data_IF_740518816422
#
_entry.id   IF_740518816422
#
_cell.length_a   1.000
_cell.length_b   1.000
_cell.length_c   1.000
_cell.angle_alpha   90.00
_cell.angle_beta   90.00
_cell.angle_gamma   90.00
#
_symmetry.space_group_name_H-M   'P 1'
#
loop_
_entity.id
_entity.type
_entity.pdbx_description
1 polymer ?
#
# COMPACT_ATOMS: atom_id res chain seq x y z
N UNK A 1 14.25 -6.76 -14.82
CA UNK A 1 13.02 -6.12 -14.79
C UNK A 1 12.27 -6.31 -13.94
N UNK A 2 11.33 -5.07 -13.04
CA UNK A 2 10.70 -5.49 -11.85
C UNK A 2 9.52 -5.58 -12.44
N UNK A 3 8.73 -6.46 -11.72
CA UNK A 3 7.47 -7.18 -11.92
C UNK A 3 6.14 -6.78 -12.00
N UNK A 4 6.53 -5.40 -10.94
CA UNK A 4 5.62 -4.25 -11.30
C UNK A 4 5.24 -3.64 -12.95
N UNK A 5 6.47 -3.95 -13.72
CA UNK A 5 6.71 -3.61 -14.99
C UNK A 5 5.50 -4.28 -15.81
N UNK A 6 4.86 -5.64 -15.58
CA UNK A 6 4.26 -6.47 -16.29
C UNK A 6 3.03 -6.10 -16.18
N UNK A 7 2.17 -5.02 -15.48
CA UNK A 7 0.67 -4.53 -15.59
C UNK A 7 0.98 -3.08 -15.44
N UNK A 8 -0.23 -2.28 -15.91
CA UNK A 8 -0.66 -1.07 -15.86
C UNK A 8 -1.70 -0.78 -15.22
N UNK A 9 -1.61 -0.09 -13.63
CA UNK A 9 -2.89 0.03 -12.75
C UNK A 9 -4.08 1.20 -13.65
N UNK A 10 -5.11 0.67 -13.70
CA UNK A 10 -6.31 1.38 -14.10
C UNK A 10 -6.57 2.44 -13.21
N UNK A 11 -7.02 1.51 -12.39
CA UNK A 11 -7.90 2.36 -10.66
C UNK A 11 -7.55 2.03 -9.77
N UNK A 12 -8.00 2.88 -8.57
CA UNK A 12 -7.95 2.12 -7.07
C UNK A 12 -8.91 2.73 -6.77
N UNK A 13 -9.65 1.94 -6.33
CA UNK A 13 -10.88 1.80 -4.83
C UNK A 13 -10.12 1.78 -3.28
N UNK A 14 -10.28 3.15 -2.23
CA UNK A 14 -10.01 3.01 -1.47
C UNK A 14 -11.12 3.05 -0.87
N UNK A 15 -10.98 1.77 0.41
CA UNK A 15 -12.30 1.93 1.35
C UNK A 15 -12.03 1.44 2.68
N UNK A 16 -11.37 3.30 3.42
CA UNK A 16 -10.98 3.01 4.58
C UNK A 16 -11.22 3.24 6.23
N UNK A 17 -11.19 2.82 6.89
CA UNK A 17 -11.54 2.84 8.45
C UNK A 17 -10.46 3.93 8.61
N UNK A 18 -10.87 5.46 9.53
CA UNK A 18 -9.48 6.09 9.51
C UNK A 18 -10.35 7.24 10.40
N UNK A 19 -9.09 7.64 11.80
CA UNK A 19 -10.11 8.79 12.57
C UNK A 19 -8.84 9.96 13.00
N UNK A 20 -9.22 10.77 13.00
CA UNK A 20 -8.34 11.69 13.53
C UNK A 20 -7.83 11.61 15.15
N UNK A 21 -8.51 10.65 15.75
CA UNK A 21 -8.56 10.34 17.58
C UNK A 21 -7.36 9.32 17.03
N UNK A 22 -6.88 8.68 16.08
CA UNK A 22 -5.96 7.32 16.35
C UNK A 22 -5.22 7.65 14.68
N UNK A 23 -4.11 6.77 14.96
CA UNK A 23 -3.36 6.47 13.63
C UNK A 23 -3.74 5.35 13.11
N UNK A 24 -4.45 4.47 13.61
CA UNK A 24 -4.79 3.18 13.13
C UNK A 24 -5.67 3.68 11.96
N UNK A 25 -5.16 2.75 10.73
CA UNK A 25 -6.32 2.46 9.90
C UNK A 25 -6.76 1.29 9.51
N UNK A 26 -7.68 1.15 9.10
CA UNK A 26 -7.65 -0.60 8.50
C UNK A 26 -8.96 -0.48 7.26
N UNK A 27 -8.97 -1.35 6.53
CA UNK A 27 -9.98 -1.00 5.46
C UNK A 27 -9.18 -2.34 4.50
N UNK A 28 -9.84 -2.18 2.90
CA UNK A 28 -9.61 -2.44 1.56
C UNK A 28 -9.12 -1.70 0.42
N UNK A 29 -8.08 -1.90 -0.26
CA UNK A 29 -7.61 -1.29 -1.74
C UNK A 29 -8.10 -2.45 -2.74
N UNK A 30 -9.35 -2.07 -3.55
CA UNK A 30 -8.93 -2.80 -4.78
C UNK A 30 -8.20 -1.80 -5.58
N UNK A 31 -7.72 -2.99 -6.38
CA UNK A 31 -6.49 -2.13 -7.47
C UNK A 31 -7.09 -3.01 -8.43
N UNK A 32 -7.49 -2.11 -10.08
CA UNK A 32 -7.62 -2.74 -11.28
C UNK A 32 -6.52 -2.44 -12.20
N UNK A 33 -5.93 -3.25 -12.77
CA UNK A 33 -4.69 -3.66 -13.74
C UNK A 33 -5.01 -3.98 -15.09
N UNK A 34 -4.37 -3.42 -15.65
CA UNK A 34 -4.33 -4.14 -17.35
C UNK A 34 -2.87 -4.95 -17.27
N UNK A 35 -3.02 -6.27 -17.71
CA UNK A 35 -1.54 -7.19 -17.89
C UNK A 35 -0.70 -6.44 -19.12
N UNK A 36 0.28 -5.93 -18.92
CA UNK A 36 1.14 -5.63 -20.60
C UNK A 36 1.90 -6.59 -20.89
N UNK A 37 2.71 -7.42 -19.81
CA UNK A 37 3.05 -8.72 -20.48
C UNK A 37 2.62 -10.00 -20.99
N UNK A 38 3.27 -10.76 -21.46
CA UNK A 38 2.75 -11.70 -22.21
C UNK A 38 1.74 -12.74 -21.43
N UNK A 39 2.26 -12.64 -20.39
CA UNK A 39 1.74 -13.65 -18.72
C UNK A 39 2.09 -13.05 -17.75
N UNK A 40 1.04 -13.24 -16.51
CA UNK A 40 1.66 -12.46 -15.26
C UNK A 40 1.07 -13.32 -14.35
N UNK A 41 2.14 -14.47 -14.03
CA UNK A 41 2.54 -15.24 -12.88
C UNK A 41 1.84 -15.19 -11.40
N UNK A 42 2.75 -13.46 -11.06
CA UNK A 42 2.95 -12.83 -9.87
C UNK A 42 2.18 -11.30 -9.70
N UNK A 43 1.81 -11.18 -9.18
CA UNK A 43 1.26 -9.27 -8.72
C UNK A 43 2.59 -9.16 -7.70
N UNK A 44 2.97 -7.67 -8.10
CA UNK A 44 3.54 -7.56 -6.75
C UNK A 44 3.08 -6.13 -6.51
N UNK A 45 2.80 -5.61 -4.98
CA UNK A 45 2.47 -4.50 -4.76
C UNK A 45 3.64 -3.34 -3.49
N UNK A 46 3.54 -2.75 -3.33
CA UNK A 46 4.52 -1.69 -2.38
C UNK A 46 3.36 -1.49 -1.13
N UNK A 47 3.47 -1.83 -0.29
CA UNK A 47 3.18 -1.81 1.22
C UNK A 47 3.91 -2.39 2.49
N UNK A 48 4.14 -1.10 3.40
CA UNK A 48 5.07 -1.09 4.03
C UNK A 48 4.93 -2.23 5.06
N UNK A 49 5.73 -3.18 5.56
CA UNK A 49 5.92 -4.31 6.73
C UNK A 49 5.88 -3.44 8.24
N UNK A 50 7.20 -3.09 8.16
CA UNK A 50 7.95 -1.96 9.32
C UNK A 50 8.95 -1.05 8.96
N UNK A 51 8.93 -0.46 9.84
CA UNK A 51 9.85 1.08 9.75
C UNK A 51 11.23 0.66 10.42
N UNK A 52 11.91 1.05 10.21
CA UNK A 52 13.41 0.16 11.07
C UNK A 52 13.54 1.34 12.69
N UNK A 53 12.56 2.36 12.36
CA UNK A 53 11.69 3.05 13.92
C UNK A 53 10.86 1.87 13.79
N UNK A 54 11.21 0.69 15.06
CA UNK A 54 10.18 0.04 15.11
C UNK A 54 9.32 0.70 16.08
N UNK A 55 8.24 -0.05 15.96
CA UNK A 55 6.51 0.42 17.12
C UNK A 55 5.60 1.50 16.40
N UNK A 56 6.17 2.06 15.56
CA UNK A 56 5.49 3.28 15.50
C UNK A 56 4.30 3.75 13.87
N UNK A 57 4.92 2.90 13.10
CA UNK A 57 4.19 2.58 11.54
C UNK A 57 4.86 1.20 10.82
N UNK A 58 3.26 0.35 10.55
CA UNK A 58 3.04 -0.76 10.08
C UNK A 58 1.62 -1.01 9.36
N UNK A 59 1.79 -2.04 8.43
CA UNK A 59 0.52 -2.31 7.53
C UNK A 59 0.67 -3.72 8.05
N UNK A 60 -0.04 -4.45 8.44
CA UNK A 60 -0.52 -5.58 7.98
C UNK A 60 -1.26 -6.18 7.18
N UNK A 61 -0.96 -6.94 6.16
CA UNK A 61 -1.92 -7.67 5.41
C UNK A 61 -2.84 -9.02 5.63
N UNK A 62 -4.05 -8.79 5.78
CA UNK A 62 -5.02 -10.16 6.53
C UNK A 62 -5.27 -10.45 5.41
N UNK A 63 -5.87 -10.58 4.56
CA UNK A 63 -5.77 -11.10 3.09
C UNK A 63 -5.85 -10.65 1.72
N UNK A 64 -5.73 -11.26 0.60
CA UNK A 64 -6.21 -10.86 -0.38
C UNK A 64 -7.24 -11.77 -1.28
N UNK A 65 -7.68 -11.09 -2.42
CA UNK A 65 -8.37 -11.31 -3.32
C UNK A 65 -7.99 -11.68 -5.03
N UNK A 66 -7.63 -11.96 -5.61
CA UNK A 66 -7.60 -11.97 -7.21
C UNK A 66 -8.47 -12.54 -7.78
N UNK A 67 -9.24 -11.32 -8.37
CA UNK A 67 -11.00 -11.89 -9.28
C UNK A 67 -11.85 -12.63 -8.03
N UNK A 68 -11.84 -11.97 -7.12
CA UNK A 68 -12.91 -12.37 -5.80
C UNK A 68 -12.61 -13.07 -5.32
N UNK A 69 -11.39 -14.17 -5.69
CA UNK A 69 -10.89 -15.42 -5.43
C UNK A 69 -9.95 -14.90 -3.99
N UNK A 70 -9.77 -15.83 -3.08
CA UNK A 70 -8.77 -15.49 -1.46
C UNK A 70 -7.69 -15.98 -2.55
N UNK A 71 -6.59 -15.25 -2.66
CA UNK A 71 -4.65 -15.42 -2.94
C UNK A 71 -3.92 -16.06 -1.44
N UNK A 72 -2.82 -17.15 -2.03
CA UNK A 72 -2.27 -16.72 -0.90
C UNK A 72 -0.73 -15.23 -1.16
N UNK A 73 -0.29 -14.75 0.41
CA UNK A 73 0.39 -13.80 -0.26
C UNK A 73 1.90 -14.38 0.62
N UNK A 74 2.87 -13.62 0.17
CA UNK A 74 4.37 -13.57 0.99
C UNK A 74 4.24 -11.95 0.77
N UNK A 75 4.21 -11.06 2.44
CA UNK A 75 4.65 -10.14 2.66
C UNK A 75 6.42 -10.52 2.88
N UNK A 76 7.22 -9.85 2.01
CA UNK A 76 8.56 -9.55 1.86
C UNK A 76 9.46 -7.75 1.71
N UNK A 77 10.07 -7.66 2.50
CA UNK A 77 10.22 -6.01 3.10
C UNK A 77 9.15 -5.32 2.75
N UNK A 78 9.08 -4.13 1.61
CA UNK A 78 7.48 -3.52 1.60
C UNK A 78 7.14 -3.64 0.28
N UNK A 79 7.10 -5.29 0.08
CA UNK A 79 6.23 -5.87 -1.25
C UNK A 79 5.53 -6.90 -0.31
N UNK A 80 4.41 -7.18 -1.27
CA UNK A 80 2.83 -7.73 -0.94
C UNK A 80 3.07 -8.97 -2.93
N UNK A 81 3.52 -9.99 -2.61
CA UNK A 81 3.61 -11.22 -3.73
C UNK A 81 2.55 -11.76 -3.60
N UNK A 82 1.94 -11.69 -5.15
CA UNK A 82 0.38 -12.93 -4.78
C UNK A 82 0.79 -13.55 -6.05
N UNK A 83 0.92 -15.01 -5.84
CA UNK A 83 0.67 -15.99 -7.22
C UNK A 83 -0.54 -15.86 -7.80
N UNK A 84 -0.62 -15.91 -9.19
CA UNK A 84 -2.20 -15.76 -9.30
C UNK A 84 -2.45 -17.13 -9.90
N UNK A 85 -1.15 -17.99 -9.92
CA UNK A 85 -2.09 -20.09 -9.62
C UNK A 85 -2.15 -19.58 -11.20
N UNK A 86 -3.26 -19.15 -11.81
CA UNK A 86 -3.08 -19.10 -13.50
C UNK A 86 -3.00 -17.81 -13.88
N UNK A 87 -2.06 -18.05 -14.87
CA UNK A 87 -1.39 -16.83 -15.92
C UNK A 87 -2.49 -15.94 -16.24
N UNK A 88 -1.98 -14.35 -16.09
CA UNK A 88 -3.37 -13.73 -16.76
C UNK A 88 -2.59 -13.57 -18.00
N UNK A 89 -3.23 -13.50 -19.02
CA UNK A 89 -2.69 -13.05 -20.49
C UNK A 89 -2.75 -11.41 -20.83
N UNK A 90 -1.86 -11.11 -21.22
CA UNK A 90 -1.89 -9.64 -22.17
C UNK A 90 -3.05 -9.16 -22.44
N UNK A 91 -3.23 -7.81 -22.04
CA UNK A 91 -4.63 -7.25 -22.57
C UNK A 91 -5.69 -7.36 -21.78
N UNK A 92 -5.79 -8.73 -20.54
CA UNK A 92 -6.96 -8.51 -19.27
C UNK A 92 -6.94 -7.85 -18.81
N UNK A 93 -8.03 -7.25 -18.25
CA UNK A 93 -8.06 -6.74 -17.12
C UNK A 93 -8.43 -8.02 -15.22
N UNK A 94 -8.14 -7.66 -14.41
CA UNK A 94 -7.82 -8.37 -13.56
C UNK A 94 -7.85 -7.54 -12.45
N UNK A 95 -8.61 -7.71 -11.29
CA UNK A 95 -8.83 -7.01 -9.81
C UNK A 95 -7.94 -7.77 -8.71
N UNK A 96 -7.09 -6.91 -7.46
CA UNK A 96 -6.98 -7.41 -6.83
C UNK A 96 -7.70 -6.40 -5.30
N UNK A 97 -7.56 -7.20 -4.25
CA UNK A 97 -8.52 -6.44 -3.37
C UNK A 97 -7.60 -7.33 -1.96
N UNK A 98 -6.66 -6.09 -1.46
CA UNK A 98 -6.19 -6.10 -0.48
C UNK A 98 -6.56 -5.73 0.96
N UNK A 99 -6.70 -6.91 1.95
CA UNK A 99 -7.75 -6.30 2.93
C UNK A 99 -6.14 -6.13 4.50
N UNK A 100 -5.79 -5.07 4.62
CA UNK A 100 -5.37 -5.02 5.87
C UNK A 100 -5.66 -4.10 6.99
N UNK A 101 -5.18 -3.62 7.95
CA UNK A 101 -4.96 -2.56 8.75
C UNK A 101 -3.30 -2.43 9.51
N UNK A 102 -2.78 -1.64 10.49
CA UNK A 102 -1.88 -1.00 10.84
C UNK A 102 -2.12 0.24 11.65
N UNK A 103 -0.94 0.87 11.39
CA UNK A 103 -1.11 2.29 12.43
C UNK A 103 0.12 2.61 11.05
N UNK A 104 -0.09 4.02 10.80
CA UNK A 104 0.31 5.61 10.11
C UNK A 104 0.53 6.19 10.79
N UNK A 105 1.35 6.30 11.70
CA UNK A 105 2.03 7.56 13.00
C UNK A 105 2.83 8.53 11.90
N UNK A 106 2.41 9.56 11.98
CA UNK A 106 3.67 10.61 11.69
C UNK A 106 4.88 10.41 11.52
N UNK A 107 5.65 10.01 10.92
CA UNK A 107 7.16 10.33 10.75
C UNK A 107 6.78 12.22 10.19
N UNK A 108 7.59 13.03 11.36
CA UNK A 108 7.70 14.46 11.20
C UNK A 108 8.88 14.93 9.64
N UNK A 109 8.02 15.91 9.25
CA UNK A 109 8.79 16.74 8.22
C UNK A 109 10.22 16.76 8.67
N UNK A 110 11.08 16.08 8.70
CA UNK A 110 12.65 16.24 8.77
C UNK A 110 13.09 15.67 7.67
N UNK A 111 13.75 17.02 6.89
CA UNK A 111 15.12 16.85 6.01
C UNK A 111 16.22 16.71 6.72
N UNK A 112 17.07 15.43 7.10
CA UNK A 112 18.06 15.10 7.51
C UNK A 112 18.98 15.73 7.31
N UNK A 113 20.25 15.90 7.75
CA UNK A 113 21.54 16.81 7.24
C UNK A 113 22.21 15.93 6.17
N UNK A 114 21.45 14.87 6.10
CA UNK A 114 22.25 13.95 4.76
C UNK A 114 21.32 14.00 3.64
N UNK A 115 20.18 14.43 3.70
CA UNK A 115 19.46 14.86 2.48
C UNK A 115 17.92 13.90 2.01
N UNK A 116 17.96 13.31 3.12
CA UNK A 116 16.93 11.56 3.39
C UNK A 116 15.76 13.01 4.06
N UNK A 117 14.74 12.52 2.57
CA UNK A 117 13.15 12.96 2.97
C UNK A 117 12.11 11.78 3.66
N UNK A 118 11.99 12.34 4.85
CA UNK A 118 10.71 11.37 5.83
C UNK A 118 9.15 11.76 5.24
N UNK A 119 8.67 10.80 4.85
CA UNK A 119 7.33 10.89 4.56
C UNK A 119 6.18 10.93 5.62
N UNK A 120 5.21 12.05 5.64
CA UNK A 120 4.73 12.18 7.02
C UNK A 120 2.91 12.45 6.70
N UNK A 121 2.77 11.37 7.48
CA UNK A 121 1.44 11.25 6.90
C UNK A 121 1.21 10.58 9.31
N UNK A 122 -0.42 11.31 9.28
CA UNK A 122 -0.72 10.96 10.60
C UNK A 122 -1.74 12.15 11.36
N UNK A 123 -1.67 12.21 12.56
CA UNK A 123 -2.48 13.72 13.14
C UNK A 123 -1.82 14.61 13.25
N UNK A 124 -2.34 15.82 12.70
CA UNK A 124 -1.74 17.51 13.26
C UNK A 124 -2.93 18.08 14.29
N UNK A 125 -2.29 18.87 15.16
CA UNK A 125 -3.43 20.05 15.82
C UNK A 125 -3.42 21.19 15.18
N UNK A 126 -4.31 21.37 14.67
CA UNK A 126 -4.32 23.05 14.22
C UNK A 126 -5.50 24.08 14.18
N UNK A 127 -5.28 25.15 15.13
CA UNK A 127 -6.24 25.34 15.22
C UNK A 127 -6.94 24.93 16.54
N UNK A 128 -6.26 23.77 17.39
CA UNK A 128 -6.95 23.15 18.19
C UNK A 128 -8.17 22.36 18.02
N UNK A 129 -8.25 21.96 17.01
CA UNK A 129 -8.74 20.45 16.23
C UNK A 129 -7.42 19.58 15.87
N UNK A 130 -8.02 18.79 16.08
CA UNK A 130 -6.96 17.02 15.16
C UNK A 130 -7.57 17.23 13.88
N UNK A 131 -6.17 16.61 12.98
CA UNK A 131 -6.88 16.50 11.33
C UNK A 131 -5.79 15.68 11.04
N UNK A 132 -6.44 14.33 10.33
CA UNK A 132 -6.02 13.45 9.31
C UNK A 132 -5.44 13.73 8.47
N UNK A 133 -3.90 13.89 8.14
CA UNK A 133 -3.30 13.99 6.36
C UNK A 133 -2.32 12.77 6.15
N UNK A 134 -2.13 12.81 4.66
CA UNK A 134 -1.22 11.99 3.90
C UNK A 134 -0.22 13.31 2.96
N UNK A 135 1.09 12.91 3.40
CA UNK A 135 1.77 13.58 2.31
C UNK A 135 2.93 12.65 1.65
N UNK A 136 2.47 12.06 0.57
CA UNK A 136 2.54 10.84 -0.15
C UNK A 136 3.98 11.27 -0.80
N UNK A 137 4.11 12.24 -1.54
CA UNK A 137 5.37 12.65 -2.27
C UNK A 137 6.86 12.39 -1.80
N UNK A 138 7.69 11.64 -2.90
CA UNK A 138 7.56 11.21 -4.25
C UNK A 138 7.32 9.44 -3.92
N UNK A 139 7.51 8.93 -2.43
CA UNK A 139 7.13 7.52 -2.64
C UNK A 139 6.60 7.22 -0.83
N UNK A 140 5.65 7.82 -0.40
CA UNK A 140 5.52 8.15 0.80
C UNK A 140 4.05 7.14 1.05
N UNK A 141 3.62 7.28 -0.52
CA UNK A 141 2.35 6.12 -0.49
C UNK A 141 1.96 4.74 0.19
N UNK A 142 2.91 3.73 -0.18
CA UNK A 142 3.83 2.64 0.49
C UNK A 142 3.51 2.61 1.74
N UNK A 143 3.27 3.90 2.73
CA UNK A 143 3.51 3.48 4.19
C UNK A 143 1.69 3.43 4.78
N UNK A 144 0.86 3.74 3.56
CA UNK A 144 -0.37 3.55 4.57
C UNK A 144 -1.22 2.83 4.07
N UNK A 145 -0.90 2.72 2.46
CA UNK A 145 -2.17 2.41 1.62
C UNK A 145 -1.60 1.86 0.51
N UNK A 146 -1.88 0.39 -0.73
CA UNK A 146 -1.10 -0.29 -1.58
C UNK A 146 -0.63 0.18 -2.92
N UNK A 147 0.40 0.50 -3.46
CA UNK A 147 0.66 1.14 -4.43
C UNK A 147 1.68 0.15 -5.59
#
# INVERSE_FOLDING_TARGET
>A
MSLMNNYDVKHYNLDLEISNLSPSISGNVTITSLVTSLKLDTFVIELITSTKAADYTFMKVDSVKVNNTIKSFVHQDDLIIIPTINSITQGSLFSVQVFYHGLATAFDFTRLNDGTVLYNQGIRVVNNQKQSFSMSESRGAKIWWTV
#
